data_IF_837716151662
#
_entry.id   IF_837716151662
#
_cell.length_a   1.000
_cell.length_b   1.000
_cell.length_c   1.000
_cell.angle_alpha   90.00
_cell.angle_beta   90.00
_cell.angle_gamma   90.00
#
_symmetry.space_group_name_H-M   'P 1'
#
loop_
_entity.id
_entity.type
_entity.pdbx_description
1 polymer ?
#
# COMPACT_ATOMS: atom_id res chain seq x y z
N UNK A 1 12.14 2.72 21.30
CA UNK A 1 10.64 3.07 20.63
C UNK A 1 9.39 1.93 20.70
N UNK A 2 8.06 2.33 21.20
CA UNK A 2 7.35 1.81 21.18
C UNK A 2 6.95 0.79 19.48
N UNK A 3 6.43 0.15 19.56
CA UNK A 3 5.85 -0.68 18.19
C UNK A 3 4.27 -0.05 18.23
N UNK A 4 4.00 0.61 16.78
CA UNK A 4 2.61 1.11 16.78
C UNK A 4 1.93 -0.19 16.63
N UNK A 5 0.53 -0.09 17.71
CA UNK A 5 -0.18 -0.58 18.01
C UNK A 5 -1.39 -0.47 17.38
N UNK A 6 -2.08 -1.33 16.55
CA UNK A 6 -3.74 -1.63 15.65
C UNK A 6 -4.60 -1.23 16.61
N UNK A 7 -5.24 -0.71 17.35
CA UNK A 7 -6.55 -0.06 17.46
C UNK A 7 -7.45 0.01 17.07
N UNK A 8 -8.59 -0.88 17.96
CA UNK A 8 -10.16 -1.28 17.83
C UNK A 8 -11.04 -1.23 18.78
N UNK A 9 -11.81 -0.47 18.64
CA UNK A 9 -13.01 -0.60 19.23
C UNK A 9 -14.45 -0.35 19.40
N UNK A 10 -15.30 -0.86 19.86
CA UNK A 10 -16.80 -0.38 19.21
C UNK A 10 -17.06 -1.02 17.74
N UNK A 11 -16.48 -1.77 17.03
CA UNK A 11 -16.77 -2.12 15.55
C UNK A 11 -15.70 -1.19 15.45
N UNK A 12 -14.86 -0.46 15.44
CA UNK A 12 -14.61 0.72 14.65
C UNK A 12 -12.75 0.32 14.80
N UNK A 13 -11.91 0.95 14.22
CA UNK A 13 -10.59 0.84 13.97
C UNK A 13 -9.95 1.99 13.32
N UNK A 14 -8.74 2.37 14.60
CA UNK A 14 -7.84 3.47 13.93
C UNK A 14 -7.12 3.63 13.07
N UNK A 15 -7.80 4.82 12.48
CA UNK A 15 -6.47 5.13 10.93
C UNK A 15 -5.32 6.15 11.68
N UNK A 16 -4.14 5.85 11.74
CA UNK A 16 -2.99 6.99 12.47
C UNK A 16 -2.77 7.66 11.27
N UNK A 17 -2.99 7.33 10.20
CA UNK A 17 -2.92 8.21 8.87
C UNK A 17 -4.03 9.14 8.41
N UNK A 18 -4.71 9.05 8.83
CA UNK A 18 -6.27 9.97 8.77
C UNK A 18 -6.41 10.76 10.09
N UNK A 19 -5.86 9.58 10.91
CA UNK A 19 -6.10 10.40 12.54
C UNK A 19 -7.82 10.73 12.73
N UNK A 20 -8.15 8.98 12.74
CA UNK A 20 -9.53 9.39 12.64
C UNK A 20 -10.23 7.88 12.43
N UNK A 21 -11.11 7.55 13.30
CA UNK A 21 -11.65 6.05 13.27
C UNK A 21 -12.67 5.72 12.86
N UNK A 22 -12.12 4.65 12.03
CA UNK A 22 -12.81 4.09 10.50
C UNK A 22 -13.92 2.85 11.19
N UNK A 23 -14.66 2.38 10.68
CA UNK A 23 -15.87 1.48 10.44
C UNK A 23 -15.05 0.27 9.94
N UNK A 24 -14.65 -1.04 10.78
CA UNK A 24 -13.67 -2.09 11.31
C UNK A 24 -14.31 -3.44 9.89
N UNK A 25 -14.37 -2.67 8.88
CA UNK A 25 -14.45 -3.53 7.62
C UNK A 25 -13.09 -4.70 7.72
N UNK A 26 -13.23 -5.83 7.16
CA UNK A 26 -12.48 -6.95 6.77
C UNK A 26 -11.08 -6.33 6.15
N UNK A 27 -11.83 -5.58 5.19
CA UNK A 27 -10.66 -4.44 4.28
C UNK A 27 -9.65 -3.71 5.24
N UNK A 28 -10.32 -3.30 5.65
CA UNK A 28 -10.11 -1.71 6.48
C UNK A 28 -8.97 -2.58 7.50
N UNK A 29 -8.99 -3.51 8.36
CA UNK A 29 -8.51 -4.72 9.40
C UNK A 29 -7.29 -4.49 8.61
N UNK A 30 -7.15 -5.20 7.42
CA UNK A 30 -5.81 -5.98 6.50
C UNK A 30 -5.04 -4.17 6.54
N UNK A 31 -5.98 -3.38 6.07
CA UNK A 31 -5.26 -2.36 5.61
C UNK A 31 -4.10 -1.37 6.90
N UNK A 32 -5.07 -1.76 8.45
CA UNK A 32 -4.30 -1.26 9.51
C UNK A 32 -3.04 -2.06 9.87
N UNK A 33 -3.30 -3.51 10.02
CA UNK A 33 -2.47 -4.01 10.19
C UNK A 33 -1.39 -4.25 9.40
N UNK A 34 -1.50 -4.25 8.59
CA UNK A 34 -0.46 -3.75 7.75
C UNK A 34 0.53 -2.31 7.49
N UNK A 35 0.11 -1.50 7.75
CA UNK A 35 1.02 -0.23 8.39
C UNK A 35 1.67 -0.27 9.28
N UNK A 36 0.95 -1.33 10.28
CA UNK A 36 1.84 -1.62 11.70
C UNK A 36 2.53 -2.27 11.33
N UNK A 37 2.72 -3.53 10.21
CA UNK A 37 4.05 -3.91 9.62
C UNK A 37 4.87 -3.48 9.10
N UNK A 38 4.14 -2.29 8.21
CA UNK A 38 5.47 -1.44 7.41
C UNK A 38 6.21 -0.64 8.53
N UNK A 39 5.77 -0.13 9.28
CA UNK A 39 6.25 0.83 10.51
C UNK A 39 7.16 0.02 11.61
N UNK A 40 6.74 -0.92 12.00
CA UNK A 40 7.41 -1.87 12.83
C UNK A 40 8.17 -2.48 12.29
N UNK A 41 8.27 -3.71 11.32
CA UNK A 41 8.96 -4.29 10.80
C UNK A 41 9.98 -3.96 9.76
N UNK A 42 9.63 -3.06 8.93
CA UNK A 42 10.34 -2.84 8.25
C UNK A 42 11.13 -1.36 8.11
N UNK A 43 10.12 -0.37 9.24
CA UNK A 43 10.84 1.18 9.84
C UNK A 43 10.54 1.76 9.35
N UNK A 44 9.69 1.93 8.35
CA UNK A 44 8.61 2.64 7.98
C UNK A 44 7.70 4.06 8.91
N UNK A 45 8.22 5.27 8.44
CA UNK A 45 7.42 6.25 9.54
C UNK A 45 6.33 7.16 9.18
N UNK A 46 5.43 6.62 9.84
CA UNK A 46 3.92 7.18 9.19
C UNK A 46 4.04 8.32 8.19
N UNK A 47 4.86 9.07 8.41
CA UNK A 47 5.29 10.48 7.35
C UNK A 47 5.42 9.96 6.15
N UNK A 48 5.61 8.94 5.87
CA UNK A 48 6.48 8.90 4.24
C UNK A 48 5.25 7.82 3.78
N UNK A 49 4.16 7.51 4.67
CA UNK A 49 3.11 6.65 3.94
C UNK A 49 1.57 8.06 3.17
N UNK A 50 1.38 7.25 2.84
CA UNK A 50 -0.38 7.87 2.64
C UNK A 50 -1.21 6.62 2.09
N UNK A 51 -2.80 6.61 2.83
CA UNK A 51 -4.36 5.59 2.51
C UNK A 51 -4.58 6.43 1.55
N UNK A 52 -5.72 5.12 0.34
CA UNK A 52 -6.60 5.73 -0.14
C UNK A 52 -5.62 7.01 -0.86
N UNK A 53 -4.68 7.31 -1.30
CA UNK A 53 -3.94 8.22 -2.18
C UNK A 53 -4.93 7.83 -3.79
N UNK A 54 -5.55 8.57 -4.54
CA UNK A 54 -6.15 8.88 -5.78
C UNK A 54 -5.08 8.54 -6.51
N UNK A 55 -5.22 7.58 -7.70
CA UNK A 55 -4.57 7.74 -8.65
C UNK A 55 -4.90 8.18 -9.98
N UNK A 56 -4.57 9.53 -10.07
CA UNK A 56 -4.91 10.30 -11.30
C UNK A 56 -4.55 9.64 -12.48
N UNK A 57 -5.71 9.00 -13.47
CA UNK A 57 -5.80 8.45 -14.76
C UNK A 57 -6.85 9.16 -15.41
N UNK A 58 -6.40 10.94 -15.86
CA UNK A 58 -7.00 11.54 -16.35
C UNK A 58 -7.81 11.22 -17.79
N UNK A 59 -7.03 10.09 -18.51
CA UNK A 59 -7.50 9.95 -19.78
C UNK A 59 -8.52 8.86 -19.52
N UNK A 60 -9.07 8.78 -18.23
CA UNK A 60 -10.13 7.78 -18.38
C UNK A 60 -11.08 7.99 -17.66
N UNK A 61 -11.75 9.36 -17.22
CA UNK A 61 -12.31 10.07 -16.24
C UNK A 61 -12.44 9.01 -15.31
N UNK A 62 -12.40 7.83 -15.05
CA UNK A 62 -12.08 6.95 -13.48
C UNK A 62 -11.50 7.69 -12.41
N UNK A 63 -12.16 8.99 -11.69
CA UNK A 63 -11.53 9.28 -10.19
C UNK A 63 -11.73 8.16 -9.28
N UNK A 64 -11.89 6.99 -9.72
CA UNK A 64 -12.35 5.69 -8.57
C UNK A 64 -11.20 4.77 -8.32
N UNK A 65 -10.14 5.38 -8.98
CA UNK A 65 -8.91 4.12 -9.09
C UNK A 65 -7.81 5.18 -7.23
N UNK A 66 -7.64 3.85 -6.41
CA UNK A 66 -7.35 4.48 -5.51
C UNK A 66 -5.85 3.34 -4.84
N UNK A 67 -5.08 3.62 -4.62
CA UNK A 67 -3.59 2.90 -4.02
C UNK A 67 -4.46 2.66 -2.50
N UNK A 68 -4.42 1.98 -1.78
CA UNK A 68 -4.71 1.60 -0.22
C UNK A 68 -3.41 1.81 0.59
N UNK A 69 -2.34 1.86 0.22
CA UNK A 69 -1.60 2.66 0.95
C UNK A 69 -0.02 2.51 0.14
N UNK A 70 0.31 4.03 -0.13
CA UNK A 70 1.37 4.79 -0.57
C UNK A 70 2.54 4.40 0.04
N UNK A 71 4.00 4.18 0.08
CA UNK A 71 5.24 4.68 0.80
C UNK A 71 6.13 5.87 0.00
N UNK A 72 6.37 6.79 0.44
CA UNK A 72 7.64 6.89 -0.03
C UNK A 72 9.08 6.73 0.44
N UNK A 73 10.29 7.39 0.02
CA UNK A 73 11.51 6.91 0.16
C UNK A 73 11.54 7.72 1.75
N UNK A 74 11.53 8.94 1.22
CA UNK A 74 11.33 9.89 2.47
C UNK A 74 10.17 11.13 2.96
N UNK A 75 10.09 11.30 4.10
CA UNK A 75 9.38 12.50 4.11
C UNK A 75 9.19 13.69 2.91
N UNK A 76 10.39 13.87 2.72
CA UNK A 76 10.92 15.26 2.31
C UNK A 76 10.52 14.35 0.38
N UNK A 77 10.54 12.96 -0.11
CA UNK A 77 9.86 12.65 -1.34
C UNK A 77 8.60 13.26 -1.17
N UNK A 78 7.56 12.87 -0.34
CA UNK A 78 6.42 12.70 0.08
C UNK A 78 6.34 14.59 -0.45
N UNK A 79 6.44 14.79 0.69
CA UNK A 79 6.38 16.54 0.33
C UNK A 79 6.33 16.99 -1.01
N UNK A 80 7.65 16.77 -1.60
CA UNK A 80 7.70 17.07 -3.16
C UNK A 80 7.34 16.24 -4.27
N UNK A 81 6.06 15.39 -3.60
CA UNK A 81 5.30 14.91 -4.25
C UNK A 81 5.92 13.96 -5.97
N UNK A 82 7.50 13.30 -5.22
CA UNK A 82 8.26 12.28 -6.04
C UNK A 82 7.18 11.63 -6.64
N UNK A 83 7.62 10.20 -7.28
CA UNK A 83 7.69 8.92 -7.68
C UNK A 83 7.45 8.18 -5.71
N UNK A 84 6.31 7.39 -5.96
CA UNK A 84 5.86 6.69 -4.11
C UNK A 84 7.00 5.38 -4.99
N UNK A 85 7.76 4.70 -3.73
CA UNK A 85 8.71 4.28 -3.52
C UNK A 85 8.05 2.45 -3.66
N UNK A 86 6.97 2.61 -2.98
CA UNK A 86 6.49 1.10 -2.99
C UNK A 86 4.41 1.23 -2.85
N UNK A 87 3.76 0.61 -3.54
CA UNK A 87 2.41 0.87 -3.52
C UNK A 87 1.82 -0.85 -3.19
N UNK A 88 1.13 -0.51 -2.06
CA UNK A 88 0.55 -1.81 -1.89
C UNK A 88 -1.44 -2.11 -1.57
N UNK A 89 -1.46 -2.92 -2.50
CA UNK A 89 -3.08 -3.17 -2.39
C UNK A 89 -3.68 -4.62 -1.35
N UNK A 90 -4.47 -3.82 -0.65
CA UNK A 90 -5.05 -4.63 0.56
C UNK A 90 -6.57 -5.07 0.30
N UNK A 91 -6.82 -7.33 0.21
CA UNK A 91 -7.99 -7.47 0.13
C UNK A 91 -8.23 -7.82 1.59
N UNK A 92 -9.88 -8.04 1.91
CA UNK A 92 -10.26 -8.65 2.96
C UNK A 92 -9.53 -10.04 3.38
N UNK A 93 -9.34 -10.48 4.54
CA UNK A 93 -8.96 -11.49 5.04
C UNK A 93 -9.01 -12.76 4.56
N UNK A 94 -10.31 -12.77 3.98
CA UNK A 94 -11.63 -13.98 3.34
C UNK A 94 -11.32 -14.04 1.82
N UNK A 95 -10.77 -12.82 1.02
CA UNK A 95 -10.75 -12.88 -0.23
C UNK A 95 -9.33 -13.41 -0.38
N UNK A 96 -9.37 -14.15 -1.38
CA UNK A 96 -7.80 -15.02 -1.81
C UNK A 96 -7.69 -14.23 -2.73
N UNK A 97 -6.22 -13.97 -2.71
CA UNK A 97 -5.09 -12.94 -3.80
C UNK A 97 -4.77 -13.60 -4.85
N UNK A 98 -5.79 -12.63 -6.13
CA UNK A 98 -5.89 -13.58 -7.39
C UNK A 98 -4.63 -12.58 -8.31
N UNK A 99 -4.09 -13.10 -9.72
CA UNK A 99 -3.63 -12.90 -10.53
C UNK A 99 -3.95 -11.35 -11.14
N UNK A 100 -5.17 -11.33 -11.41
CA UNK A 100 -5.71 -10.07 -11.48
C UNK A 100 -5.31 -9.22 -10.72
N UNK A 101 -5.48 -8.95 -9.34
CA UNK A 101 -5.32 -8.27 -8.60
C UNK A 101 -3.80 -7.26 -9.05
N UNK A 102 -2.90 -8.69 -8.91
CA UNK A 102 -1.79 -8.56 -9.47
C UNK A 102 -1.37 -7.15 -10.60
N UNK A 103 -2.20 -7.55 -11.68
CA UNK A 103 -2.02 -6.67 -12.73
C UNK A 103 -2.94 -5.16 -12.19
N UNK A 104 -3.97 -5.25 -11.30
CA UNK A 104 -4.48 -3.79 -10.99
C UNK A 104 -3.28 -2.71 -9.89
N UNK A 105 -2.75 -4.18 -8.95
CA UNK A 105 -1.83 -3.14 -8.20
C UNK A 105 -0.22 -2.93 -9.12
N UNK A 106 0.12 -3.30 -10.45
CA UNK A 106 1.00 -3.23 -11.21
C UNK A 106 0.59 -1.96 -11.72
N UNK A 107 -0.58 -1.76 -12.41
CA UNK A 107 -0.80 -0.51 -13.25
C UNK A 107 -0.85 0.58 -11.89
N UNK A 108 -1.25 0.77 -10.87
CA UNK A 108 -1.10 1.71 -9.57
C UNK A 108 0.06 2.05 -9.85
N UNK A 109 1.12 0.70 -9.57
CA UNK A 109 2.62 0.94 -9.60
C UNK A 109 3.15 1.71 -10.15
N UNK A 110 2.72 1.55 -11.72
CA UNK A 110 3.53 2.07 -12.56
C UNK A 110 3.25 3.28 -12.92
N UNK A 111 1.83 3.85 -12.55
CA UNK A 111 1.32 5.59 -12.38
C UNK A 111 2.10 5.92 -11.55
N UNK A 112 1.92 5.70 -10.20
CA UNK A 112 2.83 6.02 -9.28
C UNK A 112 4.65 6.28 -9.80
N UNK A 113 4.79 5.41 -10.55
CA UNK A 113 6.19 4.99 -10.99
C UNK A 113 7.19 4.52 -9.50
N UNK A 114 5.91 3.36 -9.13
CA UNK A 114 6.56 2.98 -7.75
C UNK A 114 7.69 1.93 -8.29
N UNK A 115 8.44 1.51 -7.24
CA UNK A 115 9.74 0.51 -7.28
C UNK A 115 9.00 -0.62 -7.17
N UNK A 116 8.05 -0.81 -6.22
CA UNK A 116 7.61 -2.11 -5.39
C UNK A 116 6.18 -2.34 -5.45
N UNK A 117 5.61 -3.35 -5.71
CA UNK A 117 4.40 -3.32 -5.41
C UNK A 117 4.21 -4.73 -4.63
N UNK A 118 3.09 -4.30 -3.80
CA UNK A 118 2.61 -5.36 -2.57
C UNK A 118 0.90 -5.60 -2.45
N UNK A 119 0.87 -6.82 -2.59
CA UNK A 119 -0.60 -7.43 -2.67
C UNK A 119 -0.73 -8.19 -1.23
N UNK A 120 -1.67 -7.83 -0.19
CA UNK A 120 -1.76 -8.49 0.78
C UNK A 120 -3.35 -8.79 1.46
N UNK A 121 -3.81 -10.29 1.91
CA UNK A 121 -4.91 -10.28 2.82
C UNK A 121 -4.86 -10.59 4.11
N UNK A 122 -3.25 -10.20 4.84
CA UNK A 122 -2.77 -10.64 5.65
C UNK A 122 -2.74 -12.09 6.31
N UNK A 123 -3.39 -13.41 5.75
CA UNK A 123 -2.93 -14.52 5.65
C UNK A 123 -2.15 -14.61 4.39
N UNK A 124 -1.77 -14.26 3.31
CA UNK A 124 -1.11 -14.64 2.39
C UNK A 124 -0.51 -12.90 1.36
N UNK A 125 0.92 -12.62 1.57
CA UNK A 125 1.00 -11.68 1.21
C UNK A 125 2.13 -11.65 -0.14
N UNK A 126 2.41 -10.98 -1.32
CA UNK A 126 2.99 -11.39 -2.00
C UNK A 126 4.23 -9.55 -2.59
N UNK A 127 4.94 -9.99 -2.92
CA UNK A 127 5.68 -8.83 -3.36
C UNK A 127 6.55 -8.55 -4.58
N UNK A 128 6.14 -7.86 -5.27
CA UNK A 128 7.01 -7.54 -6.58
C UNK A 128 7.87 -6.61 -6.69
N UNK A 129 8.42 -6.39 -7.75
CA UNK A 129 9.53 -5.41 -8.01
C UNK A 129 8.75 -5.46 -9.60
N UNK A 130 8.68 -4.09 -9.78
CA UNK A 130 7.92 -3.40 -11.09
C UNK A 130 9.19 -2.87 -11.77
N UNK A 131 8.87 -3.10 -13.37
CA UNK A 131 9.77 -2.90 -13.93
C UNK A 131 9.23 -2.06 -15.30
N UNK A 132 9.11 -0.80 -15.12
CA UNK A 132 7.78 0.10 -16.29
C UNK A 132 8.54 0.06 -17.42
N UNK A 133 9.87 -0.40 -17.39
CA UNK A 133 10.28 -0.45 -18.74
C UNK A 133 9.86 -1.37 -19.79
N UNK A 134 9.25 -2.51 -19.36
CA UNK A 134 9.19 -3.98 -20.19
C UNK A 134 7.85 -3.45 -20.41
N UNK A 135 7.12 -3.80 -21.88
CA UNK A 135 5.69 -3.97 -22.62
C UNK A 135 5.83 -5.54 -23.22
N UNK A 136 4.50 -6.30 -22.95
CA UNK A 136 3.96 -5.88 -21.88
C UNK A 136 4.26 -5.93 -20.37
N UNK A 137 3.94 -5.28 -19.61
CA UNK A 137 4.60 -4.93 -18.33
C UNK A 137 4.73 -6.23 -17.45
N UNK A 138 5.98 -6.43 -16.74
CA UNK A 138 6.37 -7.50 -16.18
C UNK A 138 6.73 -7.40 -14.66
N UNK A 139 6.00 -8.00 -14.08
CA UNK A 139 6.32 -7.78 -12.22
C UNK A 139 7.37 -9.47 -11.75
N UNK A 140 8.03 -9.11 -11.33
CA UNK A 140 8.70 -9.80 -10.92
C UNK A 140 8.70 -9.89 -9.02
N UNK A 141 8.51 -11.01 -8.99
CA UNK A 141 8.24 -11.63 -7.91
C UNK A 141 9.38 -11.80 -6.60
N UNK A 142 9.48 -11.14 -5.79
CA UNK A 142 10.80 -11.31 -4.84
C UNK A 142 10.01 -11.62 -3.35
N UNK A 143 11.21 -11.84 -2.48
CA UNK A 143 10.64 -12.22 -1.40
C UNK A 143 10.42 -11.32 -0.32
N UNK A 144 10.64 -10.00 -0.53
CA UNK A 144 10.26 -9.07 0.52
C UNK A 144 11.11 -8.29 0.14
N UNK A 145 9.99 -6.39 0.43
CA UNK A 145 10.25 -4.95 0.35
C UNK A 145 11.77 -4.65 1.00
N UNK A 146 12.19 -3.78 0.59
CA UNK A 146 13.59 -3.06 1.19
C UNK A 146 13.27 -2.29 2.95
N UNK A 147 13.51 -2.37 3.34
CA UNK A 147 13.14 -1.81 5.11
C UNK A 147 13.77 -0.59 4.60
N UNK A 148 13.33 0.38 5.52
CA UNK A 148 13.47 1.71 5.52
C UNK A 148 14.97 2.11 6.00
N UNK A 149 15.75 2.93 5.64
CA UNK A 149 17.27 3.63 5.79
C UNK A 149 17.33 4.64 6.89
#
# INVERSE_FOLDING_TARGET
MADLEVQEKDGKIYCPLKKAWHISTPEERVRQYYIAILANKYGYSLKQMEQELKVNNSKRGQGKARADIVIWKSEQDKKDKKAAFIVVECKAENVKVRVEDYYQGFNYASWAHAEFFVTTNEKETKYFNVDPAYLPQKLDEVVAIPTAK
#
